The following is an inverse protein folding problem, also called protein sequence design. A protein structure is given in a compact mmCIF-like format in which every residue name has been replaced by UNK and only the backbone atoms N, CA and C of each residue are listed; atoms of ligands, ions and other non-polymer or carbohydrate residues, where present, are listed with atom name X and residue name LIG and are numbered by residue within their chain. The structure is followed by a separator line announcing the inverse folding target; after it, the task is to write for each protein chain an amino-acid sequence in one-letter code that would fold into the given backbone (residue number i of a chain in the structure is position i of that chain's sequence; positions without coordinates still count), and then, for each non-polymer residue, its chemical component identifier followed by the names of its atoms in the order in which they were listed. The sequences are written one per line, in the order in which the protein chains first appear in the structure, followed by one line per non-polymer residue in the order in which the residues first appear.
data_IF_743752511329
#
_entry.id   IF_743752511329
#
_cell.length_a   1.000
_cell.length_b   1.000
_cell.length_c   1.000
_cell.angle_alpha   90.00
_cell.angle_beta   90.00
_cell.angle_gamma   90.00
#
_symmetry.space_group_name_H-M   'P 1'
#
loop_
_entity.id
_entity.type
_entity.pdbx_description
1 polymer ?
#
# COMPACT_ATOMS: atom_id res chain seq x y z
N UNK A 1 -10.82 18.42 10.67
CA UNK A 1 -9.40 17.86 12.01
C UNK A 1 -8.13 18.08 11.55
N UNK A 2 -7.55 19.20 11.01
CA UNK A 2 -6.17 18.84 10.74
C UNK A 2 -6.12 19.31 11.99
N UNK A 3 -4.68 19.04 12.51
CA UNK A 3 -3.59 19.45 13.51
C UNK A 3 -4.07 18.93 15.08
N UNK A 4 -5.09 17.80 15.21
CA UNK A 4 -5.29 17.49 16.26
C UNK A 4 -4.06 16.31 16.82
N UNK A 5 -3.28 16.88 17.66
CA UNK A 5 -2.01 16.23 17.85
C UNK A 5 -2.18 15.32 19.19
N UNK A 6 -3.22 15.37 19.97
CA UNK A 6 -3.90 13.94 20.71
C UNK A 6 -4.41 12.77 20.22
N UNK A 7 -4.70 13.04 18.73
CA UNK A 7 -5.00 12.12 18.51
C UNK A 7 -3.72 11.52 17.37
N UNK A 8 -3.58 12.33 17.17
CA UNK A 8 -2.07 11.81 16.37
C UNK A 8 -1.20 10.82 17.13
N UNK A 9 -0.65 11.47 18.72
CA UNK A 9 -0.16 10.68 19.21
C UNK A 9 -0.67 9.67 19.86
N UNK A 10 -1.91 9.15 19.89
CA UNK A 10 -2.58 8.16 20.26
C UNK A 10 -2.33 6.97 19.03
N UNK A 11 -2.76 7.29 18.11
CA UNK A 11 -2.24 6.69 16.81
C UNK A 11 -0.97 6.21 16.70
N UNK A 12 -0.18 6.86 16.69
CA UNK A 12 1.35 6.31 16.84
C UNK A 12 1.54 5.52 18.12
N UNK A 13 0.82 5.53 19.36
CA UNK A 13 1.11 4.88 20.53
C UNK A 13 0.75 3.66 20.05
N UNK A 14 -0.70 2.94 19.85
CA UNK A 14 -1.79 2.08 19.36
C UNK A 14 -0.72 2.05 17.68
N UNK A 15 -0.01 2.01 16.96
CA UNK A 15 0.24 1.39 15.77
C UNK A 15 1.38 0.74 16.55
N UNK A 16 2.78 1.23 17.36
CA UNK A 16 3.41 0.53 18.38
C UNK A 16 3.66 -0.22 18.83
N UNK A 17 1.96 -0.25 19.72
CA UNK A 17 1.48 -1.54 20.31
C UNK A 17 0.81 -2.48 19.59
N UNK A 18 0.27 -2.35 18.80
CA UNK A 18 0.15 -3.44 17.34
C UNK A 18 0.96 -4.17 17.18
N UNK A 19 2.02 -3.75 16.26
CA UNK A 19 2.37 -3.83 15.12
C UNK A 19 3.97 -3.68 15.61
N UNK A 20 4.88 -2.64 16.49
CA UNK A 20 6.33 -2.73 16.67
C UNK A 20 7.03 -4.20 17.22
N UNK A 21 6.22 -5.24 17.19
CA UNK A 21 6.70 -6.60 17.33
C UNK A 21 6.29 -8.06 16.95
N UNK A 22 5.94 -7.20 15.13
CA UNK A 22 5.34 -8.12 14.43
C UNK A 22 6.70 -8.37 13.54
N UNK A 23 6.30 -9.80 12.91
CA UNK A 23 7.59 -10.57 12.06
C UNK A 23 7.08 -11.42 11.20
N UNK A 24 7.54 -11.49 9.95
CA UNK A 24 7.61 -12.43 9.57
C UNK A 24 6.01 -12.48 8.52
N UNK A 25 5.93 -11.26 7.91
CA UNK A 25 4.49 -11.03 7.58
C UNK A 25 4.23 -11.86 6.68
N UNK A 26 2.83 -12.42 6.87
CA UNK A 26 2.11 -13.87 5.40
C UNK A 26 2.08 -12.96 4.46
N UNK A 27 3.04 -12.19 3.42
CA UNK A 27 2.65 -11.84 2.14
C UNK A 27 2.26 -12.73 1.14
N UNK A 28 3.31 -14.49 1.59
CA UNK A 28 2.79 -15.05 0.27
C UNK A 28 0.90 -15.55 0.53
N UNK A 29 0.17 -15.07 1.61
CA UNK A 29 -1.28 -15.67 1.75
C UNK A 29 -1.79 -14.72 1.49
N UNK A 30 -1.26 -13.27 0.26
CA UNK A 30 -2.25 -12.76 -0.24
C UNK A 30 -1.55 -12.64 -2.11
N UNK A 31 -2.81 -12.89 -2.91
CA UNK A 31 -4.17 -12.00 -2.72
C UNK A 31 -5.16 -12.95 -1.88
N UNK A 32 -6.36 -12.55 -1.30
CA UNK A 32 -7.31 -12.90 -1.02
C UNK A 32 -8.20 -12.69 -2.49
N UNK A 33 -9.19 -13.84 -2.48
CA UNK A 33 -10.55 -13.20 -3.75
C UNK A 33 -10.92 -11.82 -3.92
N UNK A 34 -11.15 -11.69 -2.66
CA UNK A 34 -11.82 -9.91 -2.70
C UNK A 34 -11.36 -8.95 -1.67
N UNK A 35 -9.62 -9.06 -1.54
CA UNK A 35 -9.06 -8.14 -0.93
C UNK A 35 -8.99 -6.57 -1.53
N UNK A 36 -9.23 -5.85 -0.89
CA UNK A 36 -9.12 -4.45 -1.17
C UNK A 36 -7.60 -4.13 -0.98
N UNK A 37 -7.07 -4.42 0.51
CA UNK A 37 -6.06 -3.60 1.04
C UNK A 37 -4.82 -5.04 1.24
N UNK A 38 -3.43 -4.71 1.00
CA UNK A 38 -2.71 -5.85 1.40
C UNK A 38 -2.27 -5.60 2.74
N UNK A 39 -3.01 -6.11 3.39
CA UNK A 39 -2.51 -6.04 5.17
C UNK A 39 -0.79 -5.80 5.38
N UNK A 40 -0.27 -6.95 4.95
CA UNK A 40 1.45 -6.91 5.08
C UNK A 40 1.90 -5.14 4.36
N UNK A 41 1.18 -4.77 3.68
CA UNK A 41 2.37 -3.59 2.59
C UNK A 41 1.38 -2.30 3.61
N UNK A 42 0.16 -2.05 3.95
CA UNK A 42 -0.21 -1.12 4.71
C UNK A 42 0.34 -1.31 6.34
N UNK A 43 0.47 -2.17 7.09
CA UNK A 43 1.36 -2.37 7.92
C UNK A 43 2.70 -1.89 7.93
N UNK A 44 3.57 -1.85 6.96
CA UNK A 44 4.88 -1.98 6.55
C UNK A 44 4.75 -0.37 6.08
N UNK A 45 3.57 0.07 5.91
CA UNK A 45 3.81 1.83 5.38
C UNK A 45 2.99 2.54 6.11
N UNK A 46 2.16 1.92 6.91
CA UNK A 46 2.04 2.76 8.46
C UNK A 46 3.66 2.80 9.43
N UNK A 47 4.33 1.48 9.41
CA UNK A 47 5.05 1.94 10.35
C UNK A 47 6.25 2.47 9.73
N UNK A 48 6.18 2.74 8.86
CA UNK A 48 7.39 3.96 7.73
C UNK A 48 6.68 4.69 8.21
N UNK A 49 5.67 5.50 8.53
CA UNK A 49 5.68 6.57 9.10
C UNK A 49 5.27 7.35 10.74
N UNK A 50 5.04 5.81 11.52
CA UNK A 50 5.56 5.93 12.86
C UNK A 50 6.63 6.11 13.85
N UNK A 51 7.74 5.27 12.57
CA UNK A 51 9.00 4.91 13.58
C UNK A 51 9.92 5.62 12.76
N UNK A 52 11.52 5.90 13.67
CA UNK A 52 12.52 6.64 12.70
C UNK A 52 13.13 6.19 11.72
N UNK A 53 13.32 6.49 10.68
CA UNK A 53 14.36 5.90 9.98
C UNK A 53 14.81 4.91 9.99
N UNK A 54 15.88 4.83 11.45
CA UNK A 54 16.57 4.08 11.67
C UNK A 54 16.03 2.69 11.89
N UNK A 55 14.88 3.23 13.15
CA UNK A 55 14.32 1.62 13.85
C UNK A 55 13.42 1.31 12.45
N UNK A 56 12.37 1.95 11.33
CA UNK A 56 12.20 1.11 10.56
C UNK A 56 12.72 0.45 10.03
N UNK A 57 14.24 0.96 9.50
CA UNK A 57 14.73 -0.04 8.39
C UNK A 57 15.38 -1.83 9.26
N UNK A 58 15.49 -1.45 10.66
CA UNK A 58 15.38 -2.46 11.74
C UNK A 58 14.24 -3.66 11.77
N UNK A 59 13.26 -2.94 11.84
CA UNK A 59 11.73 -3.78 11.97
C UNK A 59 11.34 -4.32 10.56
N UNK A 60 11.51 -3.54 9.72
CA UNK A 60 11.60 -3.89 7.98
C UNK A 60 12.00 -4.83 7.91
N UNK A 61 13.40 -5.34 8.47
CA UNK A 61 14.21 -6.60 7.92
C UNK A 61 13.72 -8.04 8.93
N UNK A 62 12.63 -7.52 9.69
CA UNK A 62 12.46 -9.01 10.90
C UNK A 62 11.01 -9.31 10.28
N UNK A 63 10.04 -7.90 9.42
CA UNK A 63 8.49 -7.68 9.34
C UNK A 63 8.63 -9.03 7.99
N UNK A 64 9.00 -7.82 7.27
CA UNK A 64 8.88 -8.09 5.66
C UNK A 64 9.92 -7.83 5.14
N UNK A 65 11.35 -9.45 4.88
CA UNK A 65 12.56 -8.93 4.71
C UNK A 65 12.74 -9.12 3.28
N UNK A 66 11.49 -9.66 2.36
CA UNK A 66 11.64 -9.53 0.57
C UNK A 66 10.57 -8.98 0.26
N UNK A 67 10.03 -7.88 0.06
CA UNK A 67 9.15 -7.74 -1.05
C UNK A 67 8.97 -8.61 -2.56
N UNK A 68 8.46 -9.30 -2.76
CA UNK A 68 7.90 -10.44 -4.23
C UNK A 68 6.52 -9.96 -4.30
N UNK A 69 6.23 -10.03 -5.25
CA UNK A 69 4.63 -9.44 -5.30
C UNK A 69 4.41 -9.77 -7.06
N UNK A 70 3.23 -10.33 -7.21
CA UNK A 70 2.92 -9.72 -9.05
C UNK A 70 1.88 -9.23 -8.65
N UNK A 71 0.96 -8.20 -9.58
CA UNK A 71 -0.09 -7.98 -9.75
C UNK A 71 -1.47 -9.13 -9.48
N UNK A 72 -2.48 -8.52 -9.06
CA UNK A 72 -3.74 -9.76 -8.78
C UNK A 72 -4.15 -9.16 -9.90
N UNK A 73 -4.61 -10.73 -10.30
CA UNK A 73 -5.22 -10.96 -11.46
C UNK A 73 -6.91 -10.61 -11.14
N UNK A 74 -7.65 -9.50 -11.99
CA UNK A 74 -8.75 -9.41 -11.93
C UNK A 74 -9.66 -10.18 -13.11
N UNK A 75 -10.18 -11.30 -12.94
CA UNK A 75 -10.95 -12.25 -14.14
C UNK A 75 -12.36 -11.41 -14.20
N UNK A 76 -12.84 -10.94 -13.48
CA UNK A 76 -14.45 -10.29 -13.71
C UNK A 76 -14.24 -9.31 -13.09
N UNK A 77 -14.25 -8.18 -13.65
CA UNK A 77 -14.78 -6.75 -13.13
C UNK A 77 -16.44 -5.87 -13.41
N UNK A 78 -17.25 -7.01 -13.58
CA UNK A 78 -18.63 -6.86 -12.92
C UNK A 78 -18.78 -7.68 -12.14
N UNK A 79 -17.74 -8.54 -11.66
CA UNK A 79 -18.42 -8.96 -10.20
C UNK A 79 -17.80 -8.00 -8.85
N UNK A 80 -18.60 -8.08 -8.10
CA UNK A 80 -18.49 -7.16 -7.21
C UNK A 80 -17.77 -7.23 -5.78
N UNK A 81 -17.32 -8.60 -6.03
CA UNK A 81 -16.15 -8.85 -5.03
C UNK A 81 -14.61 -9.10 -5.95
N UNK A 82 -14.80 -9.18 -6.86
CA UNK A 82 -13.68 -9.74 -7.96
C UNK A 82 -12.76 -8.52 -8.43
N UNK A 83 -13.81 -7.24 -8.69
CA UNK A 83 -13.14 -5.99 -8.98
C UNK A 83 -12.49 -5.20 -8.03
N UNK A 84 -12.86 -5.75 -6.46
CA UNK A 84 -11.60 -5.30 -5.21
C UNK A 84 -10.18 -5.44 -5.55
N UNK A 85 -9.70 -6.49 -6.78
CA UNK A 85 -8.18 -6.71 -6.55
C UNK A 85 -7.98 -5.60 -6.99
N UNK A 86 -8.76 -4.89 -8.24
CA UNK A 86 -7.72 -3.69 -8.92
C UNK A 86 -7.68 -2.37 -7.75
N UNK A 87 -8.75 -2.65 -7.01
CA UNK A 87 -8.42 -1.88 -5.79
C UNK A 87 -7.39 -2.00 -4.72
N UNK A 88 -7.05 -3.68 -4.58
CA UNK A 88 -5.85 -4.33 -4.02
C UNK A 88 -4.08 -3.84 -5.06
N UNK A 89 -4.73 -3.76 -6.55
CA UNK A 89 -3.28 -3.19 -7.11
C UNK A 89 -2.82 -2.18 -6.82
N UNK A 90 -3.79 -1.08 -6.86
CA UNK A 90 -3.59 0.38 -6.61
C UNK A 90 -2.95 0.65 -5.03
N UNK A 91 -3.93 0.03 -4.19
CA UNK A 91 -2.80 0.03 -2.86
C UNK A 91 -2.05 -0.54 -2.49
N UNK A 92 -1.64 -1.87 -3.16
CA UNK A 92 0.00 -2.12 -3.41
C UNK A 92 0.74 -1.24 -3.79
N UNK A 93 0.82 -0.53 -4.64
CA UNK A 93 1.21 0.43 -6.05
C UNK A 93 1.72 1.21 -4.24
N UNK A 94 0.41 2.08 -4.34
CA UNK A 94 0.33 3.18 -3.16
C UNK A 94 1.64 2.84 -1.76
N UNK A 95 1.52 1.80 -1.57
CA UNK A 95 2.03 1.42 -0.56
C UNK A 95 3.48 0.75 -0.83
N UNK A 96 4.46 0.68 -1.85
CA UNK A 96 5.39 0.88 -2.38
C UNK A 96 6.29 1.68 -2.79
N UNK A 97 5.36 2.75 -3.25
CA UNK A 97 5.92 4.12 -3.12
C UNK A 97 6.34 4.62 -2.01
N UNK A 98 5.82 4.75 -0.95
CA UNK A 98 5.73 4.87 0.36
C UNK A 98 7.44 4.01 0.77
N UNK A 99 7.19 2.91 0.61
CA UNK A 99 8.46 2.23 1.13
C UNK A 99 9.62 2.14 0.07
N UNK A 100 9.62 2.68 -0.58
CA UNK A 100 10.57 3.14 -1.76
C UNK A 100 11.74 4.31 -1.19
N UNK A 101 10.72 5.18 -0.54
CA UNK A 101 11.32 6.39 -0.11
C UNK A 101 11.60 6.24 0.89
N UNK A 102 11.02 5.67 2.03
CA UNK A 102 11.44 4.78 3.36
C UNK A 102 12.33 4.35 3.34
N UNK A 103 13.04 3.14 2.40
CA UNK A 103 14.06 2.29 2.38
C UNK A 103 15.05 2.62 1.46
N UNK A 104 14.93 3.84 0.83
CA UNK A 104 15.66 4.14 -0.48
C UNK A 104 15.81 3.37 -1.17
N UNK A 105 14.84 2.34 -1.68
CA UNK A 105 14.95 1.21 -2.43
C UNK A 105 13.76 1.47 -4.28
N UNK A 106 14.67 2.40 -5.22
CA UNK A 106 13.97 2.27 -6.54
C UNK A 106 13.00 1.86 -6.97
N UNK A 107 13.63 0.20 -7.15
CA UNK A 107 12.76 -1.03 -7.24
C UNK A 107 11.62 -1.43 -6.69
N UNK A 108 11.57 -0.73 -5.55
CA UNK A 108 10.21 -0.85 -4.50
C UNK A 108 9.19 -0.05 -5.40
N UNK A 109 9.13 1.48 -6.07
CA UNK A 109 8.36 1.97 -6.61
C UNK A 109 8.29 1.31 -8.19
N UNK A 110 9.61 0.72 -9.04
CA UNK A 110 9.30 0.25 -10.42
C UNK A 110 8.01 -1.16 -10.14
N UNK A 111 8.18 -1.80 -8.91
CA UNK A 111 6.97 -2.82 -8.70
C UNK A 111 5.90 -2.03 -8.07
N UNK A 112 6.04 -1.18 -8.17
CA UNK A 112 4.75 0.15 -7.66
C UNK A 112 3.95 0.27 -9.19
N UNK A 113 4.78 0.57 -9.76
CA UNK A 113 4.48 1.68 -11.25
C UNK A 113 3.81 -0.16 -11.98
N UNK A 114 4.81 -1.55 -11.83
CA UNK A 114 3.45 -2.91 -12.28
C UNK A 114 2.37 -3.13 -11.55
N UNK A 115 2.26 -2.53 -10.46
CA UNK A 115 1.19 -2.95 -10.01
C UNK A 115 -0.09 -1.77 -10.54
N UNK A 116 0.52 -0.66 -10.14
CA UNK A 116 -0.48 0.36 -11.09
C UNK A 116 -1.27 0.10 -12.47
N UNK A 117 0.12 -0.20 -13.09
CA UNK A 117 -0.63 -0.24 -14.73
C UNK A 117 -1.38 -1.03 -14.76
N UNK A 118 -1.45 -2.31 -14.02
CA UNK A 118 -2.13 -4.05 -14.13
C UNK A 118 -3.94 -3.36 -14.01
N UNK A 119 -4.00 -1.92 -13.15
CA UNK A 119 -5.26 -1.86 -12.62
C UNK A 119 -6.18 -0.20 -12.77
N UNK A 120 -4.66 1.24 -13.75
CA UNK A 120 -5.25 2.18 -14.06
C UNK A 120 -6.05 2.04 -15.47
N UNK A 121 -6.02 1.68 -16.03
CA UNK A 121 -7.06 1.30 -17.32
C UNK A 121 -8.36 0.99 -17.24
N UNK A 122 -8.76 0.82 -15.87
CA UNK A 122 -9.96 0.06 -15.43
C UNK A 122 -10.80 0.82 -14.22
N UNK A 123 -10.19 1.90 -14.50
CA UNK A 123 -10.88 2.59 -12.86
C UNK A 123 -12.02 3.79 -13.60
N UNK A 124 -12.31 3.48 -14.94
CA UNK A 124 -13.44 3.79 -15.85
C UNK A 124 -13.65 3.16 -17.03
N UNK A 125 -14.10 1.83 -16.52
CA UNK A 125 -14.01 0.57 -17.16
C UNK A 125 -15.74 1.00 -17.97
N UNK A 126 -16.69 1.34 -17.25
CA UNK A 126 -18.12 2.01 -18.04
C UNK A 126 -18.87 0.80 -16.55
N UNK A 127 -18.55 0.27 -15.51
CA UNK A 127 -18.67 -0.96 -14.42
C UNK A 127 -19.09 0.26 -13.64
N UNK A 128 -20.31 -0.26 -12.37
CA UNK A 128 -20.36 0.47 -11.63
C UNK A 128 -19.67 0.07 -10.31
N UNK A 129 -19.67 -1.22 -10.25
CA UNK A 129 -18.61 -1.86 -9.46
C UNK A 129 -17.54 -1.39 -8.86
N UNK A 130 -16.72 -0.93 -10.10
CA UNK A 130 -15.29 -0.58 -9.98
C UNK A 130 -15.29 1.03 -10.05
N UNK A 131 -16.16 1.15 -10.65
CA UNK A 131 -16.27 3.30 -10.87
C UNK A 131 -16.16 4.14 -9.54
N UNK A 132 -17.23 4.06 -8.66
CA UNK A 132 -17.45 4.50 -7.99
C UNK A 132 -16.79 4.72 -6.66
N UNK A 133 -15.33 3.91 -6.64
CA UNK A 133 -14.55 4.08 -5.50
C UNK A 133 -13.24 4.06 -6.25
N UNK A 134 -12.93 3.21 -7.47
CA UNK A 134 -11.50 2.84 -7.61
C UNK A 134 -10.68 4.36 -7.78
N UNK A 135 -11.47 5.26 -8.23
CA UNK A 135 -10.97 6.62 -8.48
C UNK A 135 -10.25 7.19 -7.32
N UNK A 136 -11.05 6.57 -6.21
CA UNK A 136 -10.08 7.01 -5.03
C UNK A 136 -8.98 6.43 -4.77
N UNK A 137 -8.39 4.88 -4.66
CA UNK A 137 -7.55 4.48 -4.52
C UNK A 137 -6.18 4.66 -5.57
N UNK A 138 -6.71 5.46 -6.61
CA UNK A 138 -6.00 5.57 -8.24
C UNK A 138 -5.20 7.10 -7.74
N UNK A 139 -6.12 7.93 -7.30
CA UNK A 139 -5.56 9.42 -6.87
C UNK A 139 -4.78 9.25 -5.44
N UNK A 140 -4.95 8.47 -4.03
CA UNK A 140 -4.15 8.13 -3.11
C UNK A 140 -2.65 7.59 -3.65
N UNK A 141 -2.85 7.08 -4.40
CA UNK A 141 -1.59 6.27 -5.11
C UNK A 141 -1.17 7.17 -5.89
N UNK A 142 -1.57 8.01 -7.02
CA UNK A 142 -0.56 9.13 -7.63
C UNK A 142 -0.12 9.91 -6.92
N UNK A 143 -0.72 10.27 -5.50
CA UNK A 143 -0.55 11.39 -4.88
C UNK A 143 0.90 10.51 -4.01
N UNK A 144 1.12 9.43 -3.60
CA UNK A 144 2.10 8.73 -3.20
C UNK A 144 3.01 8.38 -4.09
N UNK A 145 3.08 8.66 -5.00
CA UNK A 145 4.08 8.89 -6.17
C UNK A 145 4.60 9.95 -6.36
N UNK A 146 3.82 11.13 -6.22
CA UNK A 146 4.25 12.43 -6.30
C UNK A 146 5.10 13.11 -5.19
N UNK A 147 4.59 12.30 -3.78
CA UNK A 147 5.90 12.97 -2.80
C UNK A 147 6.86 12.21 -2.68
N UNK A 148 7.02 11.24 -3.39
CA UNK A 148 8.20 9.82 -3.72
C UNK A 148 9.43 10.53 -4.28
N UNK A 149 8.54 11.36 -6.04
CA UNK A 149 9.54 11.64 -6.48
C UNK A 149 9.84 13.33 -5.87
N UNK A 150 9.00 13.85 -5.16
CA UNK A 150 9.61 15.55 -4.63
C UNK A 150 10.91 14.95 -3.31
N UNK A 151 10.78 13.97 -3.04
CA UNK A 151 11.81 13.66 -1.93
C UNK A 151 13.01 13.32 -2.45
N UNK A 152 12.97 12.84 -3.20
CA UNK A 152 14.18 12.20 -4.25
C UNK A 152 15.21 13.34 -4.75
N UNK A 153 14.34 14.60 -5.48
CA UNK A 153 15.04 15.71 -6.23
C UNK A 153 15.57 16.82 -5.19
#
# INVERSE_FOLDING_TARGET
AVHDEKLGALIAERARTYFAKDTEAPLKWEPGGEDFLSPALEEAALMARILSPSAFRSWMKAFLPAVKLTPAIVSDRTDPKIVHLDGLNLSRARCLYALSTALRRPALAQLGDTHAQASLPFIASGSYEGEHWLGTFAVQMLDAREQGTALTR
#
